data_IF_658693914599
#
_entry.id   IF_658693914599
#
_cell.length_a   1.000
_cell.length_b   1.000
_cell.length_c   1.000
_cell.angle_alpha   90.00
_cell.angle_beta   90.00
_cell.angle_gamma   90.00
#
_symmetry.space_group_name_H-M   'P 1'
#
loop_
_entity.id
_entity.type
_entity.pdbx_description
1 polymer ?
#
# COMPACT_ATOMS: atom_id res chain seq x y z
N UNK A 1 -8.32 -9.13 -0.20
CA UNK A 1 -7.58 -8.70 0.87
C UNK A 1 -5.90 -8.58 0.22
N UNK A 2 -5.18 -7.46 0.51
CA UNK A 2 -4.05 -7.23 0.61
C UNK A 2 -2.66 -8.82 0.73
N UNK A 3 -2.40 -9.14 0.13
CA UNK A 3 -1.13 -10.26 0.36
C UNK A 3 0.38 -9.45 0.75
N UNK A 4 0.87 -9.54 1.93
CA UNK A 4 2.08 -8.57 2.45
C UNK A 4 3.13 -9.56 2.20
N UNK A 5 4.49 -9.25 2.09
CA UNK A 5 5.68 -10.14 2.24
C UNK A 5 6.86 -9.63 3.00
N UNK A 6 6.94 -10.42 4.01
CA UNK A 6 7.73 -10.24 5.13
C UNK A 6 9.38 -10.34 4.32
N UNK A 7 10.01 -9.43 4.47
CA UNK A 7 11.25 -9.26 3.89
C UNK A 7 12.56 -9.68 5.04
N UNK A 8 13.79 -10.64 5.01
CA UNK A 8 14.34 -10.52 6.25
C UNK A 8 15.42 -9.55 6.52
N UNK A 9 15.20 -8.16 6.15
CA UNK A 9 16.50 -7.39 6.15
C UNK A 9 15.76 -6.01 5.93
N UNK A 10 14.85 -4.99 7.10
CA UNK A 10 14.32 -3.69 5.82
C UNK A 10 12.85 -3.81 6.96
N UNK A 11 12.72 -1.89 7.31
CA UNK A 11 11.45 -1.51 7.96
C UNK A 11 10.32 -1.38 7.01
N UNK A 12 10.38 -2.83 6.15
CA UNK A 12 8.94 -1.97 5.26
C UNK A 12 8.59 -3.37 4.73
N UNK A 13 7.38 -3.39 3.77
CA UNK A 13 6.90 -4.19 3.70
C UNK A 13 7.04 -4.19 1.76
N UNK A 14 6.33 -5.18 0.85
CA UNK A 14 5.94 -4.88 -0.27
C UNK A 14 4.25 -5.66 -0.48
N UNK A 15 3.46 -5.15 -0.88
CA UNK A 15 2.19 -5.49 -1.08
C UNK A 15 1.93 -5.56 -2.53
N UNK A 16 1.43 -6.34 -3.19
CA UNK A 16 0.90 -6.67 -4.52
C UNK A 16 -0.78 -5.74 -4.24
N UNK A 17 -0.85 -5.33 -5.63
CA UNK A 17 -2.23 -4.15 -5.35
C UNK A 17 -2.63 -4.72 -6.78
N UNK A 18 -1.73 -5.40 -7.77
CA UNK A 18 -3.17 -5.94 -9.24
C UNK A 18 -4.17 -6.62 -8.46
N UNK A 19 -4.80 -7.58 -7.25
CA UNK A 19 -6.06 -7.90 -7.59
C UNK A 19 -6.97 -6.46 -7.59
N UNK A 20 -6.87 -4.93 -7.74
CA UNK A 20 -7.44 -4.00 -7.25
C UNK A 20 -8.30 -3.54 -8.72
N UNK A 21 -7.28 -4.02 -9.67
CA UNK A 21 -7.75 -3.54 -11.01
C UNK A 21 -6.91 -2.85 -11.57
N UNK A 22 -6.12 -1.87 -10.49
CA UNK A 22 -5.74 -0.63 -11.01
C UNK A 22 -4.11 -0.64 -10.74
N UNK A 23 -2.78 0.09 -11.38
CA UNK A 23 -1.33 0.11 -10.86
C UNK A 23 -1.17 0.47 -9.54
N UNK A 24 -0.26 0.66 -9.56
CA UNK A 24 0.01 1.29 -7.56
C UNK A 24 0.47 2.58 -7.81
N UNK A 25 0.48 3.61 -8.85
CA UNK A 25 0.58 4.89 -8.80
C UNK A 25 -0.52 5.25 -8.38
N UNK A 26 -1.84 4.65 -9.20
CA UNK A 26 -3.24 5.34 -9.40
C UNK A 26 -3.80 4.57 -7.70
N UNK A 27 -3.16 3.32 -7.22
CA UNK A 27 -3.22 3.21 -5.88
C UNK A 27 -3.04 4.16 -4.80
N UNK A 28 -1.65 4.08 -5.33
CA UNK A 28 -0.92 5.42 -4.08
C UNK A 28 -1.66 6.49 -4.22
N UNK A 29 -1.86 7.34 -5.43
CA UNK A 29 -2.88 8.81 -5.02
C UNK A 29 -3.86 8.63 -4.69
N UNK A 30 -4.40 7.79 -5.18
CA UNK A 30 -6.54 7.46 -4.51
C UNK A 30 -6.26 7.14 -2.95
N UNK A 31 -5.56 6.84 -2.45
CA UNK A 31 -5.46 6.30 -1.13
C UNK A 31 -5.21 7.59 -0.38
N UNK A 32 -4.10 8.40 -0.41
CA UNK A 32 -3.76 9.67 0.08
C UNK A 32 -4.69 10.16 0.07
N UNK A 33 -5.24 10.86 -1.14
CA UNK A 33 -6.37 12.11 -1.57
C UNK A 33 -7.53 11.29 -0.25
N UNK A 34 -7.93 9.91 -0.37
CA UNK A 34 -9.21 9.70 0.43
C UNK A 34 -8.74 9.57 1.66
N UNK A 35 -7.51 9.46 2.25
CA UNK A 35 -7.53 8.79 4.06
C UNK A 35 -5.87 9.66 4.30
N UNK A 36 -5.71 9.98 3.38
CA UNK A 36 -4.76 11.24 3.87
C UNK A 36 -3.30 9.93 4.27
N UNK A 37 -3.06 8.71 3.73
CA UNK A 37 -1.89 7.51 4.03
C UNK A 37 -0.74 7.61 2.81
N UNK A 38 0.43 8.37 2.82
CA UNK A 38 1.34 7.86 2.14
C UNK A 38 1.81 6.51 2.15
N UNK A 39 2.04 5.92 0.82
CA UNK A 39 3.01 4.73 0.50
C UNK A 39 3.84 5.35 -0.91
N UNK A 40 4.25 4.32 -1.04
CA UNK A 40 5.43 4.37 -2.24
C UNK A 40 5.11 3.02 -3.30
N UNK A 41 4.78 4.27 -4.74
CA UNK A 41 5.09 3.06 -5.28
C UNK A 41 5.70 2.67 -5.87
N UNK A 42 5.74 1.47 -6.29
CA UNK A 42 6.53 0.27 -7.11
C UNK A 42 7.42 0.50 -8.06
N UNK A 43 6.87 1.86 -9.14
CA UNK A 43 7.18 2.19 -10.33
C UNK A 43 8.54 2.62 -10.15
N UNK A 44 8.69 3.36 -9.20
CA UNK A 44 10.41 3.68 -8.82
C UNK A 44 11.47 2.76 -8.78
N UNK A 45 10.98 1.66 -8.61
CA UNK A 45 11.65 0.16 -8.41
C UNK A 45 12.22 -0.49 -9.45
N UNK A 46 11.78 -0.07 -10.79
CA UNK A 46 11.81 -1.01 -12.14
C UNK A 46 10.51 -1.94 -12.45
N UNK A 47 10.50 -2.05 -13.57
CA UNK A 47 8.88 -2.51 -14.26
C UNK A 47 8.44 -3.86 -13.30
N UNK A 48 9.26 -4.38 -12.51
CA UNK A 48 8.95 -5.77 -12.19
C UNK A 48 8.17 -5.10 -10.95
N UNK A 49 8.04 -4.13 -10.34
CA UNK A 49 7.28 -3.55 -9.29
C UNK A 49 6.35 -3.00 -9.67
N UNK A 50 5.69 -2.70 -10.76
CA UNK A 50 4.73 -1.69 -11.02
C UNK A 50 2.97 -1.91 -10.62
N UNK A 51 3.06 -3.13 -10.26
CA UNK A 51 1.86 -3.50 -9.62
C UNK A 51 1.81 -3.94 -8.28
N UNK A 52 2.80 -2.93 -7.56
CA UNK A 52 3.39 -3.57 -6.21
C UNK A 52 3.34 -2.05 -5.57
N UNK A 53 3.52 -1.85 -4.00
CA UNK A 53 3.65 -1.02 -3.17
C UNK A 53 4.32 -0.92 -1.98
N UNK A 54 5.46 0.16 -1.40
CA UNK A 54 6.21 -0.18 -0.35
C UNK A 54 5.44 0.64 0.42
N UNK A 55 5.61 -0.07 1.45
CA UNK A 55 4.55 0.44 2.88
C UNK A 55 5.86 0.32 4.15
N UNK A 56 6.17 1.65 4.44
CA UNK A 56 7.49 1.78 5.63
C UNK A 56 6.67 1.46 7.24
N UNK A 57 7.15 1.02 7.88
CA UNK A 57 7.72 0.54 9.12
C UNK A 57 7.87 1.12 10.25
N UNK A 58 8.53 2.45 9.82
CA UNK A 58 9.51 3.42 10.34
C UNK A 58 8.86 4.90 11.14
N UNK A 59 7.80 4.23 11.88
CA UNK A 59 6.55 5.47 12.56
C UNK A 59 6.34 4.78 13.38
N UNK A 60 5.47 5.14 14.24
CA UNK A 60 5.02 4.83 15.77
C UNK A 60 4.05 4.05 15.93
N UNK A 61 3.96 2.92 16.69
CA UNK A 61 3.34 2.16 16.52
C UNK A 61 1.64 2.34 16.28
N UNK A 62 0.74 3.44 16.59
CA UNK A 62 -0.26 4.24 16.97
C UNK A 62 -0.30 4.47 15.97
N UNK A 63 0.76 5.29 14.93
CA UNK A 63 0.24 5.71 13.72
C UNK A 63 -0.01 4.94 12.66
N UNK A 64 0.93 3.77 12.80
CA UNK A 64 0.78 2.51 11.81
C UNK A 64 -0.32 1.91 11.96
N UNK A 65 -1.05 1.80 12.98
CA UNK A 65 -2.53 0.81 13.34
C UNK A 65 -3.56 1.87 12.66
N UNK A 66 -3.37 3.19 12.75
CA UNK A 66 -4.25 4.06 12.23
C UNK A 66 -4.22 4.19 10.53
N UNK A 67 -2.76 4.01 10.10
CA UNK A 67 -2.62 3.88 8.36
C UNK A 67 -3.20 2.48 8.05
N UNK A 68 -2.93 1.13 8.79
CA UNK A 68 -3.95 0.11 8.35
C UNK A 68 -4.83 -0.05 8.53
N UNK A 69 -5.72 0.81 9.32
CA UNK A 69 -7.34 1.05 9.59
C UNK A 69 -7.88 1.66 8.38
N UNK A 70 -6.89 2.84 7.49
CA UNK A 70 -7.57 3.63 6.79
C UNK A 70 -7.27 2.88 5.68
N UNK A 71 -6.21 2.21 4.95
CA UNK A 71 -6.23 1.62 4.50
C UNK A 71 -7.45 0.19 4.46
N UNK A 72 -7.65 -0.30 5.39
CA UNK A 72 -8.06 -1.36 5.27
C UNK A 72 -9.81 -0.93 5.11
N UNK A 73 -10.77 -0.03 5.38
CA UNK A 73 -11.57 1.25 4.81
C UNK A 73 -11.72 1.01 3.44
N UNK A 74 -10.29 1.81 2.65
CA UNK A 74 -10.11 2.27 1.81
C UNK A 74 -10.22 0.85 0.25
N UNK A 75 -9.56 -0.08 0.52
CA UNK A 75 -9.84 -1.80 -0.15
C UNK A 75 -10.71 -1.95 -0.18
N UNK A 76 -11.89 -2.14 0.93
CA UNK A 76 -13.04 -2.65 1.23
C UNK A 76 -13.82 -1.87 0.44
N UNK A 77 -14.01 -0.60 0.10
CA UNK A 77 -14.76 0.40 -0.96
C UNK A 77 -14.02 0.02 -2.26
N UNK A 78 -13.24 -0.01 -2.26
CA UNK A 78 -12.55 -0.32 -3.63
C UNK A 78 -12.55 -1.86 -4.15
N UNK A 79 -12.64 -2.94 -3.75
CA UNK A 79 -13.30 -4.18 -3.96
C UNK A 79 -15.06 -4.32 -3.71
N UNK A 80 -15.37 -3.43 -3.82
CA UNK A 80 -16.79 -3.34 -3.51
C UNK A 80 -17.35 -2.54 -5.07
N UNK A 81 -16.11 -2.22 -5.93
CA UNK A 81 -16.66 -1.99 -6.99
C UNK A 81 -16.44 -2.68 -7.74
#
# INVERSE_FOLDING_TARGET
GVDAVVTGGGLFVWADVSPFGIDAETFCYRLLAETGVLMFPGNSFGHRWSNWVRVSLLAREEEIREAIRRMGSFVQELGSA
#
